data_IF_776457461006
#
_entry.id   IF_776457461006
#
_cell.length_a   1.000
_cell.length_b   1.000
_cell.length_c   1.000
_cell.angle_alpha   90.00
_cell.angle_beta   90.00
_cell.angle_gamma   90.00
#
_symmetry.space_group_name_H-M   'P 1'
#
loop_
_entity.id
_entity.type
_entity.pdbx_description
1 polymer ?
#
# COMPACT_ATOMS: atom_id res chain seq x y z
N UNK A 1 25.42 27.91 -5.01
CA UNK A 1 24.09 28.09 -5.46
C UNK A 1 23.29 27.45 -6.58
N UNK A 2 23.84 28.91 -7.39
CA UNK A 2 23.38 28.40 -8.57
C UNK A 2 23.87 26.76 -9.86
N UNK A 3 25.50 26.99 -9.30
CA UNK A 3 25.64 25.59 -9.79
C UNK A 3 25.35 24.43 -9.08
N UNK A 4 25.35 24.44 -7.76
CA UNK A 4 24.57 23.50 -6.88
C UNK A 4 23.01 23.32 -7.53
N UNK A 5 22.15 24.89 -7.75
CA UNK A 5 20.81 23.65 -7.58
C UNK A 5 20.31 23.71 -9.18
N UNK A 6 21.87 23.82 -9.84
CA UNK A 6 21.29 23.39 -11.45
C UNK A 6 22.29 21.80 -11.65
N UNK A 7 22.72 21.20 -10.56
CA UNK A 7 23.11 19.93 -10.07
C UNK A 7 21.83 19.10 -9.55
N UNK A 8 21.74 19.77 -8.65
CA UNK A 8 20.28 19.46 -8.13
C UNK A 8 19.48 18.78 -9.21
N UNK A 9 18.46 20.07 -9.47
CA UNK A 9 17.81 19.73 -10.70
C UNK A 9 18.38 18.55 -11.96
N UNK A 10 19.57 18.67 -11.85
CA UNK A 10 19.83 17.22 -13.32
C UNK A 10 20.15 16.01 -12.67
N UNK A 11 20.73 16.43 -11.40
CA UNK A 11 20.27 14.61 -10.53
C UNK A 11 19.01 14.27 -10.79
N UNK A 12 18.17 15.29 -10.15
CA UNK A 12 16.34 14.49 -10.51
C UNK A 12 16.12 14.54 -11.69
N UNK A 13 15.91 15.10 -12.46
CA UNK A 13 15.88 14.73 -13.98
C UNK A 13 16.38 13.26 -14.17
N UNK A 14 17.58 13.30 -14.17
CA UNK A 14 18.12 11.83 -14.39
C UNK A 14 17.52 10.38 -13.48
N UNK A 15 17.11 10.51 -12.40
CA UNK A 15 16.78 9.50 -11.36
C UNK A 15 15.13 9.45 -11.94
N UNK A 16 14.23 10.45 -12.33
CA UNK A 16 13.05 10.43 -12.57
C UNK A 16 13.03 9.60 -14.07
N UNK A 17 14.01 9.72 -15.33
CA UNK A 17 14.12 9.35 -16.24
C UNK A 17 14.52 7.65 -16.12
N UNK A 18 15.50 7.20 -15.33
CA UNK A 18 15.80 6.37 -15.08
C UNK A 18 14.73 5.11 -13.86
N UNK A 19 13.54 5.97 -13.50
CA UNK A 19 12.82 5.48 -12.72
C UNK A 19 11.83 4.70 -13.46
N UNK A 20 11.66 5.68 -14.36
CA UNK A 20 10.27 5.49 -15.38
C UNK A 20 10.39 5.15 -16.84
N UNK A 21 11.71 5.25 -16.97
CA UNK A 21 12.17 4.57 -18.68
C UNK A 21 11.18 3.61 -19.12
N UNK A 22 11.09 2.46 -18.53
CA UNK A 22 10.48 1.36 -18.97
C UNK A 22 8.95 1.74 -18.81
N UNK A 23 8.05 1.88 -17.87
CA UNK A 23 7.25 2.16 -17.75
C UNK A 23 6.63 3.51 -18.37
N UNK A 24 7.53 4.19 -18.78
CA UNK A 24 6.78 5.42 -19.96
C UNK A 24 6.79 4.84 -21.76
N UNK A 25 8.23 3.69 -21.96
CA UNK A 25 7.62 3.21 -23.17
C UNK A 25 6.05 1.86 -22.86
N UNK A 26 5.96 1.61 -21.96
CA UNK A 26 5.03 0.37 -21.24
C UNK A 26 3.44 1.32 -21.74
N UNK A 27 3.71 2.44 -21.04
CA UNK A 27 1.79 3.07 -21.58
C UNK A 27 2.55 5.09 -21.60
N UNK A 28 3.19 5.53 -22.22
CA UNK A 28 3.07 6.98 -22.41
C UNK A 28 2.05 8.05 -22.07
N UNK A 29 0.84 7.65 -22.05
CA UNK A 29 -0.13 8.47 -21.77
C UNK A 29 -0.89 8.33 -20.54
N UNK A 30 -0.57 7.21 -20.02
CA UNK A 30 -0.40 6.75 -18.62
C UNK A 30 0.87 7.77 -17.68
N UNK A 31 2.06 7.89 -18.29
CA UNK A 31 3.12 9.30 -17.51
C UNK A 31 2.47 10.20 -17.28
N UNK A 32 2.05 10.87 -18.83
CA UNK A 32 1.85 12.29 -19.24
C UNK A 32 0.23 12.28 -17.96
N UNK A 33 -0.42 10.97 -17.60
CA UNK A 33 -1.31 11.93 -16.11
C UNK A 33 -0.64 11.72 -14.70
N UNK A 34 0.18 11.22 -14.98
CA UNK A 34 1.23 10.74 -13.65
C UNK A 34 1.82 12.33 -13.92
N UNK A 35 2.44 12.61 -14.54
CA UNK A 35 3.63 14.06 -14.32
C UNK A 35 2.75 14.98 -14.22
N UNK A 36 1.28 15.19 -14.88
CA UNK A 36 0.65 16.14 -14.10
C UNK A 36 0.20 16.26 -13.01
N UNK A 37 -0.04 14.83 -12.44
CA UNK A 37 -0.73 14.86 -11.39
C UNK A 37 0.40 15.32 -10.17
N UNK A 38 1.89 14.61 -10.31
CA UNK A 38 2.93 14.76 -9.71
C UNK A 38 3.39 16.25 -9.62
N UNK A 39 3.12 16.98 -10.74
CA UNK A 39 3.36 19.30 -11.33
C UNK A 39 1.93 19.62 -10.59
N UNK A 40 0.99 19.36 -9.87
CA UNK A 40 0.24 20.11 -9.41
C UNK A 40 0.62 20.00 -7.97
N UNK A 41 1.18 20.11 -7.20
CA UNK A 41 1.78 20.98 -6.01
C UNK A 41 2.99 19.79 -5.32
N UNK A 42 4.04 20.06 -4.40
CA UNK A 42 5.16 19.48 -3.95
C UNK A 42 4.58 18.19 -3.19
N UNK A 43 3.67 18.08 -2.56
CA UNK A 43 3.45 16.64 -1.87
C UNK A 43 3.25 15.90 -3.08
N UNK A 44 1.81 16.26 -3.86
CA UNK A 44 2.29 15.22 -4.91
C UNK A 44 3.50 14.65 -5.79
N UNK A 45 4.19 15.68 -5.75
CA UNK A 45 5.67 15.49 -6.60
C UNK A 45 6.21 14.74 -5.46
N UNK A 46 6.62 14.42 -4.25
CA UNK A 46 6.85 13.69 -3.37
C UNK A 46 6.09 12.40 -3.08
N UNK A 47 5.13 11.96 -3.33
CA UNK A 47 4.60 11.01 -3.45
C UNK A 47 4.58 10.13 -4.67
N UNK A 48 4.99 10.66 -5.70
CA UNK A 48 5.21 10.12 -7.20
C UNK A 48 6.66 10.12 -7.34
N UNK A 49 7.32 10.30 -6.04
CA UNK A 49 9.33 9.80 -6.64
C UNK A 49 9.92 9.45 -5.32
N UNK A 50 9.08 8.12 -4.68
CA UNK A 50 9.97 7.76 -3.57
C UNK A 50 11.07 7.45 -4.32
N UNK A 51 11.47 6.49 -4.40
CA UNK A 51 12.93 6.79 -5.39
C UNK A 51 14.08 8.02 -5.29
N UNK A 52 13.54 9.38 -5.73
CA UNK A 52 14.42 10.27 -4.76
C UNK A 52 14.37 10.49 -3.80
N UNK A 53 13.47 10.23 -2.80
CA UNK A 53 13.89 10.37 -1.48
C UNK A 53 15.07 9.34 -0.93
N UNK A 54 14.86 8.03 -1.75
CA UNK A 54 16.06 6.91 -0.66
C UNK A 54 17.20 7.13 -2.01
N UNK A 55 17.30 7.45 -2.84
CA UNK A 55 18.71 7.99 -3.19
C UNK A 55 19.13 9.52 -2.65
N UNK A 56 18.08 9.99 -2.29
CA UNK A 56 18.73 11.14 -0.92
C UNK A 56 19.57 10.13 0.27
N UNK A 57 18.39 9.38 0.85
CA UNK A 57 18.83 8.75 1.96
C UNK A 57 20.15 7.53 2.29
N UNK A 58 19.89 7.13 1.03
CA UNK A 58 21.49 6.43 1.07
C UNK A 58 22.64 7.21 1.19
N UNK A 59 22.54 8.25 0.95
CA UNK A 59 24.40 9.52 0.82
C UNK A 59 23.81 9.86 2.45
N UNK A 60 22.97 10.00 3.09
CA UNK A 60 22.90 10.05 4.71
C UNK A 60 23.66 9.00 5.58
N UNK A 61 24.44 9.47 6.51
CA UNK A 61 24.50 8.84 7.50
C UNK A 61 23.38 8.37 8.40
N UNK A 62 22.61 7.32 9.17
CA UNK A 62 21.81 6.57 10.00
C UNK A 62 22.15 6.46 11.53
N UNK A 63 22.32 7.55 12.31
CA UNK A 63 23.01 7.86 13.48
C UNK A 63 21.86 6.22 14.44
N UNK A 64 20.72 6.08 14.30
CA UNK A 64 19.89 5.26 14.84
C UNK A 64 19.25 3.92 14.53
N UNK A 65 20.29 3.73 13.48
CA UNK A 65 20.07 2.71 12.96
C UNK A 65 21.47 1.74 13.03
N UNK A 66 21.32 0.50 13.35
CA UNK A 66 22.59 -0.52 13.31
C UNK A 66 22.45 -1.93 12.13
N UNK A 67 22.89 -2.80 12.63
CA UNK A 67 23.42 -4.16 11.91
C UNK A 67 21.84 -4.48 12.06
N UNK A 68 21.01 -4.48 12.98
CA UNK A 68 19.77 -4.97 13.10
C UNK A 68 18.56 -4.08 12.72
N UNK A 69 18.45 -2.90 13.16
CA UNK A 69 17.68 -2.57 13.34
C UNK A 69 17.39 -1.14 11.88
N UNK A 70 18.54 -1.87 10.92
CA UNK A 70 18.85 -1.47 9.12
C UNK A 70 17.70 -2.35 8.49
N UNK A 71 17.23 -3.50 9.07
CA UNK A 71 16.59 -4.55 8.56
C UNK A 71 15.27 -4.77 9.18
N UNK A 72 14.37 -3.90 9.35
CA UNK A 72 13.16 -3.50 9.97
C UNK A 72 12.17 -3.70 8.64
N UNK A 73 10.97 -4.75 8.67
CA UNK A 73 9.87 -4.14 7.46
C UNK A 73 9.44 -2.71 7.63
N UNK A 74 9.62 -1.87 6.26
CA UNK A 74 8.74 -0.57 6.09
C UNK A 74 8.01 -0.88 5.15
N UNK A 75 7.16 0.47 5.46
CA UNK A 75 6.06 0.20 4.20
C UNK A 75 6.68 0.92 3.00
N UNK A 76 7.56 1.71 2.84
CA UNK A 76 8.81 2.05 1.89
C UNK A 76 7.74 3.30 1.15
N UNK A 77 6.69 3.59 1.23
CA UNK A 77 6.03 4.99 0.84
C UNK A 77 5.63 5.86 2.06
N UNK A 78 6.36 5.60 3.33
CA UNK A 78 5.11 6.28 4.52
C UNK A 78 4.98 7.91 3.83
N UNK A 79 3.83 8.16 3.70
CA UNK A 79 3.28 9.74 4.07
C UNK A 79 1.87 9.54 4.54
N UNK A 80 1.74 10.99 4.84
CA UNK A 80 0.33 11.27 5.24
C UNK A 80 -0.84 10.93 4.95
N UNK A 81 -1.33 10.81 3.85
CA UNK A 81 -2.43 9.76 2.87
C UNK A 81 -2.14 8.55 3.06
N UNK A 82 -0.82 7.89 3.34
CA UNK A 82 -1.43 6.40 3.49
C UNK A 82 -1.48 5.82 4.43
N UNK A 83 -2.09 5.98 5.09
CA UNK A 83 -3.13 5.26 6.28
C UNK A 83 -4.49 5.76 5.65
N UNK A 84 -5.32 4.83 6.14
CA UNK A 84 -7.15 4.50 6.11
C UNK A 84 -7.26 3.00 6.49
N UNK A 85 -8.46 2.90 6.53
CA UNK A 85 -9.05 1.89 6.88
C UNK A 85 -9.53 0.29 6.04
N UNK A 86 -8.97 -0.75 6.60
CA UNK A 86 -9.68 -2.23 6.00
C UNK A 86 -10.18 -3.28 7.13
N UNK A 87 -10.99 -4.22 6.74
CA UNK A 87 -12.08 -5.07 7.56
C UNK A 87 -10.41 -5.93 7.86
N UNK A 88 -10.23 -6.37 9.16
CA UNK A 88 -9.54 -7.35 9.53
C UNK A 88 -10.30 -8.77 8.99
N UNK A 89 -9.30 -9.75 9.00
CA UNK A 89 -9.82 -11.04 9.04
C UNK A 89 -10.92 -11.73 10.28
N UNK A 90 -10.87 -10.93 11.31
CA UNK A 90 -11.93 -11.34 12.92
C UNK A 90 -12.71 -10.36 12.20
N UNK A 91 -13.19 -9.94 11.04
CA UNK A 91 -14.41 -9.10 11.01
C UNK A 91 -14.22 -7.59 11.49
N UNK A 92 -13.42 -7.13 12.26
CA UNK A 92 -13.39 -5.92 12.76
C UNK A 92 -12.57 -4.76 11.96
N UNK A 93 -13.03 -3.81 11.33
CA UNK A 93 -12.45 -2.46 10.74
C UNK A 93 -11.27 -2.02 11.91
N UNK A 94 -10.19 -1.63 11.19
CA UNK A 94 -8.94 -1.47 11.49
C UNK A 94 -8.64 0.14 10.76
N UNK A 95 -8.16 0.60 11.15
CA UNK A 95 -7.32 2.06 10.90
C UNK A 95 -5.65 1.72 11.01
N UNK A 96 -5.09 1.83 10.27
CA UNK A 96 -3.86 0.84 9.50
C UNK A 96 -3.20 1.89 8.34
N UNK A 97 -1.90 1.36 8.45
CA UNK A 97 -1.30 2.31 7.00
C UNK A 97 -1.83 0.95 6.10
N UNK A 98 -1.77 1.92 4.49
CA UNK A 98 -2.39 0.96 3.70
C UNK A 98 -1.27 0.76 2.53
N UNK A 99 -1.34 0.54 1.39
CA UNK A 99 -0.30 0.48 0.08
C UNK A 99 1.13 -0.47 0.16
N UNK A 100 0.56 -1.05 0.15
CA UNK A 100 2.39 -2.11 0.33
C UNK A 100 3.33 -2.28 -0.96
N UNK A 101 2.63 -1.77 -2.02
CA UNK A 101 3.44 -1.78 -3.20
C UNK A 101 4.80 -1.41 -2.91
N UNK A 102 5.09 -0.09 -2.17
CA UNK A 102 6.91 -0.14 -1.90
C UNK A 102 7.52 -0.92 -0.64
N UNK A 103 6.87 -2.01 -0.11
CA UNK A 103 6.67 -2.32 1.30
C UNK A 103 8.06 -3.08 1.09
N UNK A 104 8.86 -3.06 1.61
CA UNK A 104 10.74 -3.85 1.69
C UNK A 104 11.29 -3.60 3.42
N UNK A 105 12.76 -4.66 3.02
CA UNK A 105 13.85 -4.28 4.68
C UNK A 105 14.67 -3.48 4.59
N UNK A 106 14.63 -2.53 5.54
CA UNK A 106 15.72 -1.12 5.41
C UNK A 106 15.53 -0.35 6.61
N UNK A 107 15.87 0.93 6.99
CA UNK A 107 16.08 1.06 7.86
C UNK A 107 15.00 1.92 8.36
N UNK A 108 14.10 1.37 9.57
CA UNK A 108 13.31 2.23 9.75
C UNK A 108 12.68 3.73 10.14
N UNK A 109 13.93 4.16 10.13
CA UNK A 109 14.48 5.56 10.41
C UNK A 109 13.60 6.39 9.15
N UNK A 110 13.64 5.71 7.90
CA UNK A 110 13.59 5.94 6.39
C UNK A 110 11.97 6.50 6.40
N UNK A 111 11.13 5.43 6.50
CA UNK A 111 9.62 5.67 7.15
C UNK A 111 9.41 6.94 8.08
N UNK A 112 10.00 7.16 9.30
CA UNK A 112 9.78 7.92 9.92
C UNK A 112 10.24 9.56 9.28
N UNK A 113 11.34 9.36 8.58
CA UNK A 113 11.67 10.48 8.18
C UNK A 113 10.80 11.19 6.85
N UNK A 114 10.45 9.62 6.14
CA UNK A 114 9.50 10.42 5.07
C UNK A 114 8.39 10.83 5.20
N UNK A 115 7.57 10.25 6.42
CA UNK A 115 6.53 10.45 6.72
C UNK A 115 6.21 12.32 7.52
N UNK A 116 7.23 12.49 8.11
CA UNK A 116 8.06 13.56 8.72
C UNK A 116 7.95 14.98 7.76
N UNK A 117 8.68 14.55 6.56
CA UNK A 117 8.94 15.57 5.48
C UNK A 117 7.35 15.75 4.70
N UNK A 118 6.70 14.58 4.73
CA UNK A 118 5.35 14.53 4.04
C UNK A 118 4.36 15.52 4.47
N UNK A 119 4.24 15.19 5.84
CA UNK A 119 3.44 16.36 7.20
C UNK A 119 4.55 17.94 6.76
N UNK A 120 5.61 17.84 7.00
CA UNK A 120 6.47 19.20 6.44
C UNK A 120 5.30 20.12 4.92
N UNK A 121 5.35 19.05 4.02
CA UNK A 121 5.31 19.34 2.69
C UNK A 121 3.69 19.51 2.91
N UNK A 122 3.17 19.12 3.63
CA UNK A 122 1.17 19.60 4.00
C UNK A 122 0.99 20.56 4.55
N UNK A 123 1.59 20.33 5.56
CA UNK A 123 1.62 21.82 6.51
C UNK A 123 2.01 23.46 5.73
N UNK A 124 3.12 23.27 4.63
CA UNK A 124 2.93 24.28 3.89
C UNK A 124 2.07 24.65 2.68
N UNK A 125 1.36 23.20 2.10
CA UNK A 125 0.13 23.74 1.67
C UNK A 125 -1.00 24.10 2.42
N UNK A 126 -0.91 23.93 3.39
CA UNK A 126 -2.13 24.11 4.29
C UNK A 126 -1.24 25.80 4.98
N UNK A 127 -0.60 26.21 4.46
CA UNK A 127 0.13 27.72 5.27
C UNK A 127 -0.03 27.33 7.12
N UNK A 128 0.18 26.22 7.30
CA UNK A 128 0.56 26.25 8.92
C UNK A 128 1.71 26.72 9.37
N UNK A 129 2.03 27.63 10.76
CA UNK A 129 3.65 27.76 10.70
C UNK A 129 4.39 26.84 10.79
N UNK A 130 5.81 27.00 10.79
CA UNK A 130 6.93 26.32 11.45
C UNK A 130 6.76 25.72 12.96
N UNK A 131 6.29 26.23 13.72
CA UNK A 131 5.91 26.03 15.09
C UNK A 131 5.04 24.53 15.08
N UNK A 132 3.78 25.04 14.63
CA UNK A 132 2.70 23.62 14.50
C UNK A 132 3.20 22.90 13.61
N UNK A 133 3.60 23.04 12.62
CA UNK A 133 4.45 21.82 11.35
C UNK A 133 5.70 20.73 12.73
N UNK A 134 6.88 21.61 13.05
CA UNK A 134 7.00 20.94 14.08
C UNK A 134 6.77 20.29 15.02
N UNK A 135 5.29 20.61 16.01
CA UNK A 135 4.72 20.40 16.98
C UNK A 135 3.77 18.90 16.55
N UNK A 136 3.44 18.89 15.04
CA UNK A 136 2.69 17.68 14.79
C UNK A 136 3.75 16.60 14.38
N UNK A 137 5.20 16.99 13.91
CA UNK A 137 6.16 16.20 13.67
C UNK A 137 6.68 15.25 15.01
N UNK A 138 6.83 16.09 16.26
CA UNK A 138 7.10 15.67 17.33
C UNK A 138 6.18 14.93 18.51
N UNK A 139 4.78 15.40 17.77
CA UNK A 139 3.44 14.34 18.48
C UNK A 139 3.48 13.47 17.76
N UNK A 140 3.62 13.23 16.42
CA UNK A 140 4.30 11.82 15.57
C UNK A 140 5.67 11.01 16.49
N UNK A 141 6.22 11.73 16.61
CA UNK A 141 7.64 10.49 16.97
C UNK A 141 7.50 10.46 18.34
N UNK A 142 6.80 11.06 19.44
CA UNK A 142 6.67 10.76 20.59
C UNK A 142 5.70 9.67 20.73
N UNK A 143 4.73 9.53 20.33
CA UNK A 143 3.85 8.64 19.90
C UNK A 143 4.20 7.16 19.25
N UNK A 144 4.84 7.56 18.26
CA UNK A 144 5.46 6.33 17.89
C UNK A 144 6.49 5.43 18.48
N UNK A 145 7.60 6.18 19.45
CA UNK A 145 7.90 5.91 20.32
C UNK A 145 7.50 5.50 21.77
N UNK A 146 6.80 5.95 22.40
CA UNK A 146 6.09 5.58 22.77
C UNK A 146 5.41 4.48 22.99
N UNK A 147 3.98 4.16 21.57
CA UNK A 147 3.75 2.61 21.36
C UNK A 147 4.84 1.50 21.21
N UNK A 148 5.68 1.52 20.52
CA UNK A 148 7.08 0.57 20.11
C UNK A 148 7.70 0.58 21.84
N UNK A 149 7.85 1.59 22.75
CA UNK A 149 7.69 1.07 24.45
C UNK A 149 7.24 0.32 24.81
N UNK A 150 5.95 0.51 24.63
CA UNK A 150 4.50 -0.44 24.96
C UNK A 150 4.51 -1.78 24.74
N UNK A 151 4.90 -1.84 23.20
CA UNK A 151 5.09 -3.41 22.86
C UNK A 151 6.53 -4.31 23.13
N UNK A 152 7.73 -3.38 23.00
CA UNK A 152 8.92 -4.05 23.85
C UNK A 152 8.66 -4.62 25.61
N UNK A 153 7.80 -4.15 25.81
CA UNK A 153 7.25 -4.24 27.19
C UNK A 153 5.95 -5.36 28.10
N UNK A 154 5.24 -5.38 26.74
CA UNK A 154 3.97 -6.35 26.41
C UNK A 154 4.03 -7.55 25.68
N UNK A 155 3.83 -8.73 25.87
CA UNK A 155 3.97 -9.96 25.03
C UNK A 155 2.28 -9.58 23.98
N UNK A 156 1.54 -8.86 24.23
CA UNK A 156 0.24 -8.70 23.77
C UNK A 156 0.52 -7.63 22.53
N UNK A 157 1.38 -7.30 21.49
CA UNK A 157 1.56 -6.09 20.80
C UNK A 157 1.10 -6.56 19.20
N UNK A 158 0.70 -7.97 19.45
CA UNK A 158 -0.26 -8.56 17.74
C UNK A 158 -1.58 -7.92 18.49
N UNK A 159 -2.28 -8.00 19.31
CA UNK A 159 -3.82 -7.37 19.78
C UNK A 159 -3.60 -6.10 19.87
N UNK A 160 -3.04 -4.61 19.71
CA UNK A 160 -3.43 -3.58 19.32
C UNK A 160 -3.71 -3.13 17.71
N UNK A 161 -4.83 -2.82 17.98
CA UNK A 161 -5.78 -2.00 16.64
C UNK A 161 -5.86 -1.08 16.97
N UNK A 162 -6.00 0.34 16.19
CA UNK A 162 -7.19 1.17 16.36
C UNK A 162 -8.34 1.10 15.58
N UNK A 163 -9.16 1.05 16.49
CA UNK A 163 -10.37 0.59 16.28
C UNK A 163 -11.77 1.56 16.48
N UNK A 164 -13.24 1.59 16.23
CA UNK A 164 -14.24 2.43 16.67
C UNK A 164 -14.29 2.46 18.57
N UNK A 165 -13.79 1.69 18.94
CA UNK A 165 -13.84 1.72 20.38
C UNK A 165 -12.59 2.50 21.13
N UNK A 166 -11.62 2.69 20.49
CA UNK A 166 -10.35 3.46 20.56
C UNK A 166 -9.94 4.61 19.90
N UNK A 167 -10.71 5.27 18.94
CA UNK A 167 -10.16 6.34 18.00
C UNK A 167 -11.44 7.01 18.51
N UNK A 168 -10.93 8.44 18.44
CA UNK A 168 -11.54 9.67 17.91
C UNK A 168 -11.12 10.59 16.84
N UNK A 169 -11.86 11.26 16.76
CA UNK A 169 -11.73 12.96 15.90
C UNK A 169 -11.50 12.11 14.38
N UNK A 170 -11.11 12.64 13.62
CA UNK A 170 -10.98 12.16 11.91
C UNK A 170 -10.50 10.87 11.91
N UNK A 171 -9.70 10.14 12.62
CA UNK A 171 -9.36 8.08 12.71
C UNK A 171 -10.61 7.66 13.12
N UNK A 172 -11.89 8.19 14.18
CA UNK A 172 -12.98 7.65 14.51
C UNK A 172 -13.97 7.87 13.61
N UNK A 173 -14.29 9.08 12.45
CA UNK A 173 -14.91 9.34 11.87
C UNK A 173 -14.75 8.46 10.16
N UNK A 174 -13.25 8.32 9.72
CA UNK A 174 -12.84 7.69 8.37
C UNK A 174 -13.47 5.95 8.74
N UNK A 175 -13.33 5.22 10.09
CA UNK A 175 -13.93 4.46 10.21
C UNK A 175 -15.33 4.03 10.28
N UNK A 176 -15.89 5.32 10.61
CA UNK A 176 -17.28 5.48 10.80
C UNK A 176 -17.92 5.27 9.24
N UNK A 177 -17.31 5.91 8.07
CA UNK A 177 -17.43 6.33 6.61
C UNK A 177 -17.08 4.79 6.02
N UNK A 178 -16.11 4.18 6.53
CA UNK A 178 -15.57 2.96 6.11
C UNK A 178 -17.02 1.94 6.41
N UNK A 179 -17.48 2.26 7.77
CA UNK A 179 -18.82 1.36 8.42
C UNK A 179 -19.67 1.32 7.91
N UNK A 180 -20.01 2.30 6.26
CA UNK A 180 -21.19 2.19 6.07
C UNK A 180 -21.04 1.81 4.68
N UNK A 181 -19.78 1.18 4.06
CA UNK A 181 -19.44 0.57 2.98
C UNK A 181 -20.29 -0.38 3.13
N UNK A 182 -20.33 -0.96 1.61
CA UNK A 182 -20.83 -2.76 1.24
C UNK A 182 -20.65 -3.04 0.14
N UNK A 183 -20.31 -4.58 0.46
CA UNK A 183 -20.22 -5.58 -0.69
C UNK A 183 -20.92 -5.06 -2.09
N UNK A 184 -22.25 -5.42 -1.60
CA UNK A 184 -23.33 -4.73 -2.36
C UNK A 184 -22.73 -3.87 -3.59
N UNK A 185 -22.77 -2.74 -2.76
CA UNK A 185 -22.76 -0.92 -3.15
C UNK A 185 -21.09 -0.86 -4.08
N UNK A 186 -20.53 -1.60 -3.55
CA UNK A 186 -19.41 -2.03 -5.00
C UNK A 186 -19.20 -3.23 -5.71
N UNK A 187 -20.28 -4.34 -5.76
CA UNK A 187 -20.46 -5.04 -6.37
C UNK A 187 -21.17 -4.26 -7.82
N UNK A 188 -22.41 -3.46 -7.61
CA UNK A 188 -23.04 -2.38 -7.96
C UNK A 188 -22.45 -1.57 -8.76
N UNK A 189 -21.38 -1.13 -8.40
CA UNK A 189 -20.29 -0.05 -9.04
C UNK A 189 -19.97 -0.17 -10.26
N UNK A 190 -19.00 -1.58 -10.07
CA UNK A 190 -18.61 -2.79 -10.60
C UNK A 190 -18.92 -3.08 -11.95
N UNK A 191 -20.26 -4.05 -11.53
CA UNK A 191 -20.61 -5.06 -12.03
C UNK A 191 -22.22 -4.99 -12.68
N UNK A 192 -22.98 -5.98 -13.53
CA UNK A 192 -24.33 -6.00 -13.99
C UNK A 192 -24.46 -7.08 -14.60
N UNK A 193 -26.07 -7.52 -13.83
CA UNK A 193 -26.55 -8.82 -14.19
C UNK A 193 -27.26 -9.29 -15.54
N UNK A 194 -26.56 -9.75 -16.02
CA UNK A 194 -27.29 -10.72 -17.55
C UNK A 194 -27.30 -12.07 -17.79
N UNK A 195 -28.20 -12.69 -18.45
CA UNK A 195 -28.60 -14.07 -18.13
C UNK A 195 -28.69 -14.88 -17.03
N UNK A 196 -28.95 -14.44 -15.52
CA UNK A 196 -28.84 -14.78 -14.45
C UNK A 196 -27.77 -14.99 -13.54
N UNK A 197 -26.03 -14.20 -14.82
CA UNK A 197 -25.06 -14.64 -14.61
C UNK A 197 -24.50 -12.98 -13.46
N UNK A 198 -23.43 -12.90 -12.97
CA UNK A 198 -23.20 -11.42 -12.71
C UNK A 198 -21.56 -11.31 -13.67
N UNK A 199 -21.30 -10.14 -14.49
CA UNK A 199 -20.36 -9.67 -14.85
C UNK A 199 -19.88 -8.52 -15.05
N UNK A 200 -18.47 -7.99 -15.09
CA UNK A 200 -17.89 -6.81 -15.16
C UNK A 200 -18.52 -5.85 -16.13
N UNK A 201 -19.24 -4.36 -15.71
CA UNK A 201 -19.62 -3.34 -16.47
C UNK A 201 -18.53 -3.49 -17.45
N UNK A 202 -18.71 -2.82 -18.76
CA UNK A 202 -18.49 -2.01 -19.73
C UNK A 202 -18.13 -0.84 -19.47
N UNK A 203 -16.46 -0.35 -19.60
CA UNK A 203 -16.71 1.02 -18.87
C UNK A 203 -15.02 1.72 -19.11
N UNK A 204 -14.86 3.37 -18.83
CA UNK A 204 -13.38 3.49 -18.99
C UNK A 204 -12.61 2.36 -18.04
N UNK A 205 -11.06 2.18 -18.86
CA UNK A 205 -10.55 1.39 -17.82
C UNK A 205 -10.50 -0.31 -18.01
N UNK A 206 -11.63 -0.42 -18.35
CA UNK A 206 -12.35 -1.56 -18.41
C UNK A 206 -11.70 -2.27 -19.58
N UNK A 207 -11.17 -3.53 -19.92
CA UNK A 207 -11.09 -4.20 -21.46
C UNK A 207 -11.13 -5.74 -21.06
N UNK A 208 -12.05 -5.75 -22.15
CA UNK A 208 -12.63 -7.95 -22.65
C UNK A 208 -10.83 -7.73 -23.28
N UNK A 209 -10.58 -9.30 -22.33
CA UNK A 209 -9.56 -10.33 -22.99
C UNK A 209 -9.51 -11.09 -24.26
N UNK A 210 -8.53 -11.23 -24.67
CA UNK A 210 -8.88 -11.89 -26.02
C UNK A 210 -8.40 -14.05 -25.31
N UNK A 211 -9.12 -14.37 -25.97
CA UNK A 211 -9.16 -15.77 -25.29
C UNK A 211 -7.88 -16.74 -24.84
N UNK A 212 -6.73 -15.94 -25.83
CA UNK A 212 -5.25 -16.70 -25.56
C UNK A 212 -4.73 -15.69 -24.18
N UNK A 213 -4.77 -14.63 -23.77
CA UNK A 213 -4.72 -13.55 -22.48
C UNK A 213 -5.74 -14.27 -21.35
N UNK A 214 -6.89 -14.46 -21.97
CA UNK A 214 -8.05 -14.94 -20.64
C UNK A 214 -7.23 -15.88 -20.31
N UNK A 215 -7.27 -17.31 -21.38
CA UNK A 215 -6.62 -18.21 -20.23
C UNK A 215 -5.47 -18.20 -19.96
N UNK A 216 -4.39 -17.48 -20.15
CA UNK A 216 -3.10 -17.56 -19.19
C UNK A 216 -3.51 -16.51 -17.79
N UNK A 217 -4.11 -15.70 -17.75
CA UNK A 217 -4.68 -15.03 -16.69
C UNK A 217 -5.72 -16.03 -15.54
N UNK A 218 -6.05 -17.30 -16.75
CA UNK A 218 -6.85 -18.10 -15.74
C UNK A 218 -6.07 -19.31 -15.20
N UNK A 219 -4.88 -19.48 -15.89
CA UNK A 219 -4.08 -20.41 -15.55
C UNK A 219 -3.18 -19.95 -13.87
N UNK A 220 -2.51 -18.55 -14.06
CA UNK A 220 -2.00 -17.87 -13.35
C UNK A 220 -3.01 -17.37 -11.94
N UNK A 221 -4.59 -17.33 -12.09
CA UNK A 221 -5.46 -17.52 -10.67
C UNK A 221 -5.78 -19.04 -10.42
N UNK A 222 -5.02 -20.09 -10.96
CA UNK A 222 -5.51 -21.08 -10.77
C UNK A 222 -4.04 -21.77 -9.57
N UNK A 223 -2.86 -21.01 -10.01
CA UNK A 223 -1.74 -21.58 -9.43
C UNK A 223 -1.23 -20.12 -7.92
N UNK A 224 -2.37 -18.85 -8.08
CA UNK A 224 -2.12 -18.28 -7.43
C UNK A 224 -2.93 -18.84 -5.87
N UNK A 225 -3.62 -19.38 -5.75
CA UNK A 225 -4.66 -20.47 -5.16
C UNK A 225 -3.47 -21.21 -4.32
N UNK A 226 -2.65 -21.94 -4.64
CA UNK A 226 -1.43 -22.66 -4.04
C UNK A 226 -0.65 -21.72 -3.12
N UNK A 227 -0.58 -20.17 -3.43
CA UNK A 227 -0.12 -19.12 -2.41
C UNK A 227 -0.30 -18.29 -1.20
N UNK A 228 -1.94 -18.85 -1.25
CA UNK A 228 -2.66 -18.06 -0.01
C UNK A 228 -1.97 -19.31 0.73
N UNK A 229 -2.00 -19.06 2.41
CA UNK A 229 -1.67 -19.39 3.46
C UNK A 229 -2.65 -21.13 3.74
N UNK A 230 -2.10 -21.68 4.07
CA UNK A 230 -3.43 -22.65 4.22
C UNK A 230 -4.80 -22.22 5.06
N UNK A 231 -3.99 -21.93 6.50
CA UNK A 231 -4.70 -21.27 7.10
C UNK A 231 -5.91 -20.45 7.04
N UNK A 232 -5.66 -19.83 5.93
CA UNK A 232 -6.58 -18.45 5.24
C UNK A 232 -7.29 -18.86 4.04
N UNK A 233 -6.90 -19.75 3.43
CA UNK A 233 -7.92 -20.41 2.54
C UNK A 233 -9.22 -20.33 2.79
N UNK A 234 -9.85 -19.97 1.86
CA UNK A 234 -11.54 -20.20 1.81
C UNK A 234 -12.14 -21.48 1.87
N UNK A 235 -12.84 -22.00 2.40
CA UNK A 235 -13.96 -22.39 1.92
C UNK A 235 -14.80 -22.36 1.03
N UNK A 236 -14.49 -21.48 -0.21
CA UNK A 236 -15.84 -21.30 -1.41
C UNK A 236 -16.24 -22.39 -1.44
N UNK A 237 -17.57 -22.37 -1.97
CA UNK A 237 -17.86 -23.66 -3.00
C UNK A 237 -17.05 -24.11 -3.88
N UNK A 238 -16.50 -23.15 -4.53
CA UNK A 238 -15.61 -23.84 -5.91
C UNK A 238 -14.25 -22.63 -6.82
N UNK A 239 -13.84 -21.63 -5.71
CA UNK A 239 -13.22 -20.83 -6.85
C UNK A 239 -13.51 -20.52 -8.15
N UNK A 240 -14.92 -20.68 -8.45
CA UNK A 240 -15.34 -20.23 -9.31
C UNK A 240 -14.76 -19.06 -10.14
N UNK A 241 -13.87 -18.72 -11.25
CA UNK A 241 -14.03 -17.44 -11.91
C UNK A 241 -15.25 -16.79 -12.94
N UNK A 242 -16.22 -16.31 -12.41
CA UNK A 242 -17.41 -15.38 -13.44
C UNK A 242 -17.30 -15.09 -14.82
N UNK A 243 -16.10 -14.26 -14.22
CA UNK A 243 -15.83 -13.02 -15.77
C UNK A 243 -14.39 -12.61 -14.87
N UNK A 244 -13.72 -11.79 -16.05
CA UNK A 244 -12.60 -11.39 -15.75
C UNK A 244 -12.15 -10.46 -17.13
N UNK A 245 -11.56 -9.47 -16.21
CA UNK A 245 -11.43 -7.93 -17.12
C UNK A 245 -9.90 -7.10 -17.26
N UNK A 246 -9.20 -7.01 -18.36
CA UNK A 246 -8.35 -6.46 -18.23
C UNK A 246 -8.89 -4.46 -17.52
N UNK A 247 -7.54 -4.54 -16.58
CA UNK A 247 -7.68 -2.52 -16.00
C UNK A 247 -6.45 -2.24 -16.83
N UNK A 248 -6.98 -0.68 -16.71
CA UNK A 248 -6.08 0.43 -16.85
C UNK A 248 -6.14 1.78 -16.44
N UNK A 249 -5.28 2.05 -15.76
CA UNK A 249 -5.96 4.16 -15.28
C UNK A 249 -5.55 3.94 -13.87
N UNK A 250 -4.88 3.02 -13.04
CA UNK A 250 -4.46 3.13 -11.64
C UNK A 250 -3.17 4.38 -11.39
N UNK A 251 -3.46 4.31 -9.77
CA UNK A 251 -3.01 5.38 -9.53
C UNK A 251 -1.54 5.92 -9.77
N UNK A 252 -1.30 7.00 -8.85
CA UNK A 252 0.08 7.43 -9.53
C UNK A 252 0.96 6.31 -9.10
N UNK A 253 1.39 5.55 -8.37
CA UNK A 253 2.62 4.59 -8.05
C UNK A 253 2.45 3.59 -9.33
N UNK A 254 1.47 2.78 -10.20
CA UNK A 254 1.13 1.97 -10.74
C UNK A 254 1.08 1.93 -12.36
N UNK A 255 1.43 3.31 -12.75
CA UNK A 255 0.84 3.79 -13.73
C UNK A 255 2.16 2.94 -15.29
N UNK A 256 1.32 2.54 -16.11
CA UNK A 256 2.07 1.44 -16.92
C UNK A 256 1.86 0.12 -17.10
N UNK A 257 1.78 -0.48 -15.83
CA UNK A 257 1.58 -1.96 -15.18
C UNK A 257 -0.16 -2.41 -15.51
N UNK A 258 0.11 -3.69 -16.10
CA UNK A 258 -0.73 -4.49 -16.14
C UNK A 258 -1.54 -4.96 -15.26
N UNK A 259 -3.11 -4.75 -14.92
CA UNK A 259 -3.62 -5.27 -13.76
C UNK A 259 -4.99 -5.58 -14.55
N UNK A 260 -5.68 -6.76 -13.92
CA UNK A 260 -7.05 -7.59 -14.10
C UNK A 260 -7.53 -7.70 -12.67
N UNK A 261 -9.07 -7.52 -13.10
CA UNK A 261 -10.29 -7.94 -12.38
C UNK A 261 -10.92 -9.00 -12.22
N UNK A 262 -10.86 -10.32 -11.14
CA UNK A 262 -11.34 -11.48 -11.24
C UNK A 262 -12.60 -10.85 -10.45
N UNK A 263 -13.61 -11.75 -11.54
CA UNK A 263 -15.02 -11.72 -10.64
C UNK A 263 -15.32 -13.55 -9.96
N UNK A 264 -15.14 -13.32 -8.84
CA UNK A 264 -15.26 -14.90 -8.09
C UNK A 264 -16.66 -15.36 -7.33
N UNK A 265 -16.99 -16.59 -7.56
CA UNK A 265 -18.35 -16.84 -6.86
C UNK A 265 -17.76 -16.82 -5.06
N UNK A 266 -18.58 -16.15 -4.56
CA UNK A 266 -18.15 -15.94 -2.88
C UNK A 266 -18.17 -17.52 -1.94
N UNK A 267 -18.78 -17.19 -0.90
CA UNK A 267 -19.11 -18.28 0.31
C UNK A 267 -20.71 -19.28 -0.13
N UNK A 268 -21.53 -18.52 -1.09
CA UNK A 268 -22.46 -19.15 -1.52
C UNK A 268 -23.23 -19.21 -3.20
N UNK A 269 -23.99 -19.42 -3.43
CA UNK A 269 -24.46 -19.58 -5.03
C UNK A 269 -25.45 -17.85 -5.34
N UNK A 270 -25.00 -16.76 -4.17
CA UNK A 270 -25.89 -15.47 -4.03
C UNK A 270 -25.20 -14.84 -4.55
N UNK A 271 -25.11 -14.16 -5.86
CA UNK A 271 -25.44 -12.97 -6.15
C UNK A 271 -24.08 -12.04 -5.25
N UNK A 272 -24.76 -11.86 -4.31
CA UNK A 272 -24.18 -10.49 -3.47
C UNK A 272 -23.19 -10.93 -2.69
N UNK A 273 -22.62 -11.70 -2.37
CA UNK A 273 -21.38 -11.73 -1.67
C UNK A 273 -20.31 -12.46 -2.64
N UNK A 274 -20.55 -12.59 -3.93
CA UNK A 274 -19.45 -12.21 -4.63
C UNK A 274 -18.13 -11.70 -4.75
N UNK A 275 -17.24 -11.80 -5.01
CA UNK A 275 -15.94 -11.61 -4.57
C UNK A 275 -15.00 -10.62 -5.79
N UNK A 276 -14.67 -9.91 -5.90
CA UNK A 276 -13.28 -9.24 -6.99
C UNK A 276 -12.24 -8.90 -6.12
N UNK A 277 -11.84 -9.68 -6.84
CA UNK A 277 -9.96 -10.00 -6.91
C UNK A 277 -9.27 -8.87 -8.03
N UNK A 278 -8.16 -7.95 -7.38
CA UNK A 278 -7.02 -7.27 -8.12
C UNK A 278 -5.98 -7.90 -8.43
N UNK A 279 -5.72 -8.35 -9.69
CA UNK A 279 -4.37 -9.26 -9.84
C UNK A 279 -3.57 -8.08 -10.68
N UNK A 280 -2.90 -7.40 -10.12
CA UNK A 280 -1.83 -6.60 -10.26
C UNK A 280 -0.44 -6.83 -10.65
N UNK A 281 0.30 -6.11 -11.46
CA UNK A 281 2.04 -6.84 -11.42
C UNK A 281 2.55 -6.13 -10.30
N UNK A 282 3.57 -6.31 -9.61
CA UNK A 282 4.32 -6.33 -8.65
C UNK A 282 5.11 -4.95 -9.17
N UNK A 283 5.24 -3.56 -8.72
CA UNK A 283 5.93 -2.67 -8.86
C UNK A 283 7.46 -2.81 -8.42
N UNK A 284 8.43 -2.70 -8.93
CA UNK A 284 10.33 -2.84 -8.34
C UNK A 284 9.76 -1.47 -7.18
N UNK A 285 10.19 -1.96 -5.94
CA UNK A 285 10.53 -1.18 -5.00
C UNK A 285 11.54 -0.07 -4.92
N UNK A 286 11.24 1.37 -4.88
CA UNK A 286 11.98 2.21 -4.78
C UNK A 286 12.95 1.87 -3.77
N UNK A 287 12.76 1.82 -2.90
CA UNK A 287 13.73 0.99 -1.97
C UNK A 287 15.11 -0.17 -2.31
N UNK A 288 14.48 -1.26 -3.16
CA UNK A 288 15.30 -2.14 -3.52
C UNK A 288 16.35 -1.37 -4.48
N UNK A 289 16.19 -0.14 -5.02
CA UNK A 289 17.47 0.71 -6.14
C UNK A 289 18.75 0.80 -4.79
N UNK A 290 18.43 0.62 -3.64
CA UNK A 290 19.49 1.57 -2.61
C UNK A 290 19.74 0.64 -1.68
N UNK A 291 18.94 -0.48 -1.40
CA UNK A 291 19.40 -1.81 -0.48
C UNK A 291 20.64 -3.18 -0.99
N UNK A 292 21.33 -3.39 -0.89
CA UNK A 292 22.34 -3.69 -1.35
C UNK A 292 22.70 -5.25 -0.33
N UNK A 293 21.95 -5.49 0.65
CA UNK A 293 22.33 -6.61 1.08
C UNK A 293 21.55 -8.21 0.14
N UNK A 294 22.55 -9.18 0.12
CA UNK A 294 22.00 -10.32 -1.03
C UNK A 294 20.98 -10.89 -0.43
N UNK A 295 21.33 -10.96 1.01
CA UNK A 295 19.89 -12.04 1.54
C UNK A 295 18.72 -11.04 1.05
N UNK A 296 18.46 -10.05 1.21
CA UNK A 296 17.36 -9.38 1.01
C UNK A 296 16.60 -9.39 -0.58
N UNK A 297 17.57 -9.22 -1.17
CA UNK A 297 18.01 -9.24 -2.80
C UNK A 297 16.93 -11.07 -3.07
N UNK A 298 18.31 -11.40 -3.08
CA UNK A 298 17.71 -12.99 -3.25
C UNK A 298 17.01 -13.79 -2.49
N UNK A 299 16.18 -12.85 -1.45
CA UNK A 299 14.60 -13.67 -1.17
C UNK A 299 13.23 -14.02 -1.45
N UNK A 300 13.33 -12.99 -2.51
CA UNK A 300 11.74 -12.97 -3.11
C UNK A 300 12.11 -12.83 -4.67
N UNK A 301 11.41 -13.99 -4.85
CA UNK A 301 11.02 -14.61 -6.39
C UNK A 301 10.99 -13.52 -7.27
N UNK A 302 10.21 -12.34 -7.30
CA UNK A 302 9.54 -11.81 -8.21
C UNK A 302 8.74 -10.28 -7.42
N UNK A 303 8.66 -9.54 -7.97
CA UNK A 303 8.11 -8.32 -7.26
C UNK A 303 6.11 -8.69 -6.72
N UNK A 304 5.34 -9.06 -7.41
CA UNK A 304 4.66 -9.45 -6.57
C UNK A 304 4.44 -10.60 -5.24
N UNK A 305 5.35 -11.69 -5.27
CA UNK A 305 5.85 -12.57 -4.20
C UNK A 305 6.32 -10.80 -3.43
N UNK A 306 7.14 -10.42 -2.96
CA UNK A 306 7.58 -9.70 -2.20
C UNK A 306 6.30 -8.63 -1.83
N UNK A 307 5.89 -8.05 -2.51
CA UNK A 307 4.69 -6.99 -1.95
C UNK A 307 3.60 -8.35 -1.22
N UNK A 308 3.15 -9.16 -1.49
CA UNK A 308 2.71 -9.90 -0.62
C UNK A 308 3.15 -10.63 0.61
N UNK A 309 4.33 -10.69 0.51
CA UNK A 309 4.94 -11.16 2.05
C UNK A 309 4.88 -10.05 2.89
N UNK A 310 5.61 -8.54 2.14
CA UNK A 310 5.71 -7.49 2.76
C UNK A 310 4.65 -7.31 3.32
N UNK A 311 3.52 -6.95 3.01
CA UNK A 311 1.97 -7.18 3.22
C UNK A 311 2.05 -7.50 4.41
N UNK A 312 1.72 -9.07 4.46
CA UNK A 312 1.83 -10.40 5.81
C UNK A 312 2.30 -10.01 6.76
N UNK A 313 3.57 -9.28 6.55
CA UNK A 313 4.79 -9.24 7.56
C UNK A 313 4.48 -8.01 8.37
N UNK A 314 4.12 -6.84 7.71
CA UNK A 314 3.17 -5.61 8.25
C UNK A 314 2.30 -5.59 8.78
N UNK A 315 1.24 -6.64 8.23
CA UNK A 315 -0.38 -6.64 8.54
C UNK A 315 -0.65 -7.71 9.24
N UNK A 316 -0.75 -7.58 10.64
CA UNK A 316 -1.22 -9.19 11.44
C UNK A 316 -2.35 -9.75 10.61
N UNK A 317 -3.15 -9.13 10.68
CA UNK A 317 -4.37 -9.29 10.21
C UNK A 317 -4.91 -9.48 8.41
N UNK A 318 -4.11 -9.23 7.63
CA UNK A 318 -3.96 -9.21 6.17
C UNK A 318 -4.88 -9.86 5.63
N UNK A 319 -5.68 -9.23 4.45
CA UNK A 319 -6.51 -9.97 4.33
C UNK A 319 -6.05 -11.58 3.65
N UNK A 320 -7.28 -12.50 3.94
CA UNK A 320 -7.19 -13.68 3.48
C UNK A 320 -7.43 -14.15 2.03
N UNK A 321 -7.21 -13.34 0.89
CA UNK A 321 -7.25 -13.59 -0.47
C UNK A 321 -5.83 -13.01 -1.05
N UNK A 322 -5.21 -12.35 0.02
CA UNK A 322 -3.41 -11.80 -0.34
C UNK A 322 -3.25 -12.99 -0.41
N UNK A 323 -2.33 -13.05 -1.95
CA UNK A 323 -0.82 -14.42 -2.53
C UNK A 323 -0.89 -13.40 -4.01
N UNK A 324 0.31 -14.17 -4.25
CA UNK A 324 0.85 -13.70 -5.26
C UNK A 324 0.68 -14.79 -6.73
N UNK A 325 0.84 -14.33 -8.14
CA UNK A 325 0.93 -15.43 -8.82
C UNK A 325 2.22 -15.12 -10.11
N UNK A 326 2.34 -16.10 -10.74
CA UNK A 326 3.37 -15.17 -12.34
C UNK A 326 2.75 -15.49 -13.24
N UNK A 327 2.47 -14.73 -14.33
CA UNK A 327 2.14 -14.25 -15.49
C UNK A 327 2.64 -13.54 -16.64
N UNK A 328 3.27 -14.57 -17.38
CA UNK A 328 4.00 -14.11 -18.66
C UNK A 328 5.49 -13.83 -18.44
N UNK A 329 6.28 -14.64 -16.88
CA UNK A 329 7.39 -14.25 -16.60
C UNK A 329 7.45 -12.96 -15.40
N UNK A 330 6.50 -12.69 -15.34
CA UNK A 330 6.16 -11.47 -14.80
C UNK A 330 5.70 -11.43 -13.02
N UNK A 331 6.05 -11.01 -12.06
CA UNK A 331 5.49 -11.65 -10.78
C UNK A 331 3.61 -10.36 -10.47
N UNK A 332 2.65 -11.12 -10.20
CA UNK A 332 1.70 -10.43 -9.98
C UNK A 332 1.23 -10.58 -8.24
N UNK A 333 1.17 -9.46 -7.85
CA UNK A 333 -0.05 -9.78 -6.44
C UNK A 333 -1.47 -9.91 -6.38
N UNK A 334 -1.94 -10.31 -5.89
CA UNK A 334 -3.56 -10.70 -5.73
C UNK A 334 -4.08 -11.05 -4.88
N UNK A 335 -4.96 -9.80 -4.57
CA UNK A 335 -5.65 -9.75 -3.54
C UNK A 335 -7.30 -9.17 -3.42
N UNK A 336 -8.34 -9.39 -2.51
CA UNK A 336 -9.47 -8.50 -2.14
C UNK A 336 -9.30 -7.08 -2.88
N UNK A 337 -10.53 -6.60 -3.82
CA UNK A 337 -10.70 -5.09 -3.82
C UNK A 337 -11.89 -5.14 -2.69
N UNK A 338 -11.01 -4.95 -1.32
CA UNK A 338 -12.31 -4.89 -0.57
C UNK A 338 -13.38 -3.27 -0.36
N UNK A 339 -14.50 -3.67 0.24
CA UNK A 339 -15.11 -2.64 0.05
C UNK A 339 -14.85 -1.48 1.32
N UNK A 340 -14.84 -2.06 2.36
CA UNK A 340 -14.20 -1.45 3.54
C UNK A 340 -13.15 -0.55 3.61
N UNK A 341 -12.79 0.34 2.19
CA UNK A 341 -11.56 1.22 2.54
C UNK A 341 -12.00 2.43 2.42
N UNK A 342 -11.41 3.58 3.06
CA UNK A 342 -11.53 4.45 2.78
C UNK A 342 -10.75 5.32 3.60
N UNK A 343 -9.86 6.24 2.72
CA UNK A 343 -8.36 7.34 3.37
C UNK A 343 -8.71 8.09 4.08
N UNK A 344 -7.87 9.06 4.75
CA UNK A 344 -8.31 10.43 5.46
C UNK A 344 -7.95 11.51 4.26
N UNK A 345 -9.51 12.15 4.49
CA UNK A 345 -9.41 13.45 3.57
C UNK A 345 -8.80 14.64 4.64
N UNK A 346 -7.29 14.66 4.14
CA UNK A 346 -6.40 15.78 4.40
C UNK A 346 -7.01 17.15 4.02
N UNK A 347 -8.33 17.40 3.39
CA UNK A 347 -8.72 18.32 3.28
C UNK A 347 -9.50 19.11 4.03
N UNK A 348 -10.49 17.98 4.58
CA UNK A 348 -11.15 18.26 5.61
C UNK A 348 -10.77 18.40 7.52
N UNK A 349 -9.03 17.85 7.36
CA UNK A 349 -8.46 18.48 8.67
C UNK A 349 -7.90 19.37 8.85
N UNK A 350 -7.93 20.49 9.23
CA UNK A 350 -7.53 21.64 8.73
C UNK A 350 -6.96 22.26 10.12
N UNK A 351 -7.44 22.37 11.22
CA UNK A 351 -7.03 22.97 12.72
C UNK A 351 -6.12 22.09 13.23
N UNK A 352 -4.82 22.76 14.22
CA UNK A 352 -3.70 21.94 14.36
C UNK A 352 -4.87 21.12 15.92
N UNK A 353 -5.61 21.83 16.68
CA UNK A 353 -6.28 20.43 17.45
C UNK A 353 -6.74 19.35 16.89
N UNK A 354 -7.61 19.39 15.77
CA UNK A 354 -7.31 17.88 14.78
C UNK A 354 -6.36 17.81 14.37
N UNK A 355 -5.48 18.22 13.46
CA UNK A 355 -3.94 17.39 13.11
C UNK A 355 -3.49 16.77 14.27
N UNK A 356 -3.04 17.51 15.76
CA UNK A 356 -2.10 16.84 16.13
C UNK A 356 -2.61 15.22 17.04
N UNK A 357 -4.21 15.11 17.75
CA UNK A 357 -4.66 13.82 17.58
C UNK A 357 -4.38 12.83 16.20
N UNK A 358 -5.09 13.18 15.09
CA UNK A 358 -4.50 12.17 13.82
C UNK A 358 -2.65 12.03 13.75
N UNK A 359 -2.02 12.91 14.19
CA UNK A 359 -0.45 12.13 14.19
C UNK A 359 -0.10 11.69 14.99
N UNK A 360 -0.93 11.33 16.24
CA UNK A 360 -0.48 10.95 17.44
C UNK A 360 -0.88 9.21 16.79
N UNK A 361 -2.39 8.98 16.31
CA UNK A 361 -2.79 7.99 15.23
C UNK A 361 -1.98 7.17 14.50
N UNK A 362 -1.39 8.32 14.04
CA UNK A 362 -0.27 8.20 12.92
C UNK A 362 0.95 6.99 13.52
N UNK A 363 1.22 7.37 14.72
CA UNK A 363 2.31 7.27 15.28
C UNK A 363 2.07 5.69 15.55
N UNK A 364 1.10 5.44 16.24
CA UNK A 364 0.74 4.45 16.89
C UNK A 364 0.45 3.11 15.49
N UNK A 365 -0.28 3.72 14.47
CA UNK A 365 -0.37 2.66 13.58
C UNK A 365 1.25 2.32 12.86
N UNK A 366 1.91 3.40 12.83
CA UNK A 366 3.25 2.90 12.55
C UNK A 366 4.38 2.42 13.27
N UNK A 367 4.11 2.74 14.32
CA UNK A 367 4.94 1.70 15.68
C UNK A 367 4.41 -0.14 15.95
N UNK A 368 3.06 -0.09 15.24
CA UNK A 368 2.07 -1.54 15.06
C UNK A 368 3.41 -2.09 13.78
N UNK A 369 3.25 -0.95 12.44
CA UNK A 369 3.68 -1.89 11.64
C UNK A 369 5.64 -2.23 11.47
N UNK A 370 6.08 -1.52 11.92
CA UNK A 370 7.61 -1.74 12.64
C UNK A 370 7.86 -3.07 14.09
N UNK A 371 6.76 -3.15 14.61
CA UNK A 371 7.29 -4.13 15.73
C UNK A 371 6.68 -5.47 15.26
N UNK A 372 5.34 -5.62 14.75
CA UNK A 372 4.11 -6.37 14.88
C UNK A 372 4.89 -7.61 13.88
N UNK A 373 5.97 -8.17 13.54
CA UNK A 373 6.68 -8.98 12.65
C UNK A 373 7.03 -9.74 13.76
N UNK A 374 6.29 -10.85 13.86
CA UNK A 374 6.76 -11.97 14.46
C UNK A 374 5.71 -13.37 14.54
N UNK A 375 4.50 -13.14 15.06
CA UNK A 375 3.76 -14.38 14.84
C UNK A 375 3.35 -15.34 13.53
N UNK A 376 3.54 -14.37 12.45
CA UNK A 376 3.14 -15.10 11.02
C UNK A 376 3.57 -15.22 9.95
N UNK A 377 5.13 -14.81 10.13
CA UNK A 377 6.00 -14.56 9.20
C UNK A 377 7.30 -15.81 9.11
N UNK A 378 7.33 -17.58 8.81
CA UNK A 378 8.55 -17.97 8.50
C UNK A 378 9.47 -17.49 8.03
N UNK A 379 9.97 -16.47 8.67
CA UNK A 379 11.01 -15.48 7.88
C UNK A 379 12.23 -15.44 8.65
N UNK A 380 13.42 -15.99 7.83
CA UNK A 380 14.41 -16.31 8.60
C UNK A 380 15.38 -14.64 8.11
N UNK A 381 14.65 -13.84 7.88
CA UNK A 381 15.49 -12.91 7.40
C UNK A 381 15.28 -11.37 7.90
N UNK A 382 14.82 -11.17 9.50
CA UNK A 382 14.72 -10.60 10.33
C UNK A 382 15.14 -10.59 11.42
N UNK A 383 15.91 -11.97 11.49
CA UNK A 383 16.43 -12.75 12.60
C UNK A 383 18.00 -12.65 12.64
#
# INVERSE_FOLDING_TARGET
>A
MADDDEKRQKHIVELLTQAFAQLIENDPRAFRRKFRKMAADPFAFYRGSAFLFYADMASLEDRFADERTSRVWIQGDLHAENYGTYMSSDGVLVFDVNDFDEAYLGHFTWDLRRLAASVGLLGFSKALSDGTVREAVEGFAHSYLAQVRAFAESERDEEFRLTLENTDGAVHDVLLEARMETRIDLLQSLTTIEGYERQFREGRGVRRLGADEQGAVYAAFQAYLDTIPESKRQESVSYTVKDVVGRSGFGIGSAGLPAYNLLIEGRTEALENDVVLSMKQGNVAALSQVVSDERIVDYFEHQGHRTAVSQRALQAHADPWLGWCELGGEGYVVAELSPYVADLDWDAVAEPDEILPLLRSLGQATAKVHCVSDAGSEQTLVE
#
